data_IF_354970169863
#
_entry.id   IF_354970169863
#
_cell.length_a   1.000
_cell.length_b   1.000
_cell.length_c   1.000
_cell.angle_alpha   90.00
_cell.angle_beta   90.00
_cell.angle_gamma   90.00
#
_symmetry.space_group_name_H-M   'P 1'
#
loop_
_entity.id
_entity.type
_entity.pdbx_description
1 polymer ?
#
# COMPACT_ATOMS: atom_id res chain seq x y z
N UNK A 1 0.66 0.29 5.42
CA UNK A 1 0.45 -1.03 5.13
C UNK A 1 -1.14 -1.01 4.41
N UNK A 2 -1.35 -1.29 3.44
CA UNK A 2 -2.60 -1.30 2.85
C UNK A 2 -4.26 -2.28 3.33
N UNK A 3 -4.96 -1.57 2.88
CA UNK A 3 -5.87 -2.62 3.19
C UNK A 3 -5.99 -4.31 2.53
N UNK A 4 -5.47 -3.96 1.05
CA UNK A 4 -5.48 -5.20 0.50
C UNK A 4 -4.40 -5.97 1.20
N UNK A 5 -3.20 -5.73 1.34
CA UNK A 5 -1.87 -6.74 1.81
C UNK A 5 -2.12 -7.00 3.20
N UNK A 6 -2.97 -6.36 4.15
CA UNK A 6 -3.44 -6.78 5.09
C UNK A 6 -4.60 -8.00 5.37
N UNK A 7 -5.60 -7.99 4.40
CA UNK A 7 -6.61 -8.61 4.09
C UNK A 7 -6.03 -9.68 3.22
N UNK A 8 -5.19 -9.83 2.57
CA UNK A 8 -4.56 -10.77 2.19
C UNK A 8 -4.20 -12.44 2.98
N UNK A 9 -5.12 -13.52 2.72
CA UNK A 9 -5.17 -14.48 2.87
C UNK A 9 -3.74 -15.03 3.93
N UNK A 10 -2.52 -15.19 3.22
CA UNK A 10 -1.16 -15.77 4.06
C UNK A 10 -0.90 -13.97 4.43
N UNK A 11 -0.17 -14.46 5.45
CA UNK A 11 0.61 -13.06 6.17
C UNK A 11 1.98 -14.04 6.59
N UNK A 12 2.96 -13.59 5.35
CA UNK A 12 3.98 -13.54 5.80
C UNK A 12 5.20 -12.63 5.93
N UNK A 13 4.86 -12.18 7.58
CA UNK A 13 5.79 -11.44 8.09
C UNK A 13 5.79 -11.62 9.50
N UNK A 14 7.21 -11.01 10.36
CA UNK A 14 7.74 -11.27 11.31
C UNK A 14 6.77 -10.86 12.36
N UNK A 15 5.88 -10.07 12.53
CA UNK A 15 4.93 -8.83 13.55
C UNK A 15 3.59 -9.30 12.89
N UNK A 16 2.58 -9.43 13.81
CA UNK A 16 1.10 -9.31 13.77
C UNK A 16 0.66 -8.35 12.86
N UNK A 17 -0.78 -8.63 12.42
CA UNK A 17 -1.23 -7.60 11.03
C UNK A 17 -1.72 -6.12 11.88
N UNK A 18 -2.06 -6.55 13.48
CA UNK A 18 -2.55 -5.16 14.31
C UNK A 18 -1.36 -4.20 14.45
N UNK A 19 0.01 -5.10 14.48
CA UNK A 19 1.01 -3.99 14.92
C UNK A 19 1.11 -3.22 13.51
N UNK A 20 1.21 -3.64 11.82
CA UNK A 20 1.15 -3.19 11.06
C UNK A 20 -0.53 -2.04 10.68
N UNK A 21 -1.10 -2.29 11.14
CA UNK A 21 -2.79 -1.62 10.78
C UNK A 21 -2.28 -0.36 11.77
N UNK A 22 -2.31 -0.77 13.72
CA UNK A 22 -2.82 -0.35 14.88
C UNK A 22 -1.37 -0.28 15.53
N UNK A 23 -0.46 0.47 15.29
CA UNK A 23 0.74 0.84 15.91
C UNK A 23 0.47 1.95 17.03
N UNK A 24 -0.66 2.05 17.09
CA UNK A 24 -0.86 3.16 18.39
C UNK A 24 -2.24 2.84 18.42
N UNK A 25 -2.59 3.30 19.55
CA UNK A 25 -4.53 2.85 20.07
C UNK A 25 -5.41 3.98 19.19
N UNK A 26 -5.06 5.19 19.18
CA UNK A 26 -5.98 6.19 18.30
C UNK A 26 -6.37 5.91 16.99
N UNK A 27 -5.41 5.04 16.55
CA UNK A 27 -5.54 4.75 14.85
C UNK A 27 -6.95 3.52 15.01
N UNK A 28 -7.32 2.92 15.60
CA UNK A 28 -8.68 1.83 16.18
C UNK A 28 -9.65 3.01 15.70
N UNK A 29 -9.96 3.80 16.47
CA UNK A 29 -10.69 4.83 16.34
C UNK A 29 -10.85 5.82 15.40
N UNK A 30 -9.99 6.22 14.45
CA UNK A 30 -10.00 7.01 13.08
C UNK A 30 -8.79 5.96 12.20
N UNK A 31 -8.78 5.39 11.56
CA UNK A 31 -7.94 5.13 10.26
C UNK A 31 -8.02 5.68 9.37
N UNK A 32 -7.02 6.61 8.70
CA UNK A 32 -6.84 6.55 7.23
C UNK A 32 -5.80 5.42 6.81
N UNK A 33 -6.48 4.83 5.79
CA UNK A 33 -6.10 3.88 4.88
C UNK A 33 -5.36 4.34 4.18
N UNK A 34 -3.43 4.00 3.81
CA UNK A 34 -2.97 4.28 2.43
C UNK A 34 -3.33 3.32 1.21
N UNK A 35 -3.89 3.99 0.12
CA UNK A 35 -4.14 3.45 -1.12
C UNK A 35 -3.66 2.54 -1.77
N UNK A 36 -2.48 2.73 -1.66
CA UNK A 36 -1.26 2.19 -2.16
C UNK A 36 0.29 1.62 -1.51
N UNK A 37 0.85 0.72 -1.80
CA UNK A 37 1.99 0.13 -0.79
C UNK A 37 3.23 1.24 -1.16
N UNK A 38 4.13 1.05 -0.88
CA UNK A 38 5.32 2.04 -1.39
C UNK A 38 5.52 2.20 -2.38
N UNK A 39 6.11 3.41 -3.13
CA UNK A 39 6.33 3.43 -4.43
C UNK A 39 7.78 2.72 -4.58
N UNK A 40 7.86 2.35 -6.05
CA UNK A 40 8.80 2.39 -6.84
C UNK A 40 9.79 3.45 -7.82
N UNK A 41 10.41 3.95 -6.66
CA UNK A 41 11.05 5.52 -7.70
C UNK A 41 11.89 5.26 -8.87
N UNK A 42 13.05 3.94 -8.76
CA UNK A 42 13.73 3.43 -9.23
C UNK A 42 12.89 3.18 -11.41
N UNK A 43 11.64 2.51 -10.61
CA UNK A 43 10.93 2.36 -12.04
C UNK A 43 10.89 3.59 -12.54
N UNK A 44 10.16 4.68 -11.49
CA UNK A 44 9.69 5.27 -12.42
C UNK A 44 10.87 6.46 -13.47
N UNK A 45 11.97 6.77 -12.18
CA UNK A 45 12.85 7.39 -12.93
C UNK A 45 13.33 6.71 -14.40
N UNK A 46 13.54 5.48 -14.67
CA UNK A 46 13.42 4.80 -16.10
C UNK A 46 12.56 4.76 -16.73
N UNK A 47 11.33 4.48 -16.40
CA UNK A 47 9.93 4.61 -17.32
C UNK A 47 9.20 6.23 -16.80
N UNK A 48 9.81 6.78 -17.52
CA UNK A 48 9.22 8.22 -17.54
C UNK A 48 7.45 8.65 -17.90
N UNK A 49 7.12 8.85 -17.19
CA UNK A 49 5.46 9.50 -17.73
C UNK A 49 4.84 10.07 -17.37
N UNK A 50 4.77 11.76 -17.86
CA UNK A 50 4.47 12.70 -17.37
C UNK A 50 3.07 12.98 -17.84
N UNK A 51 2.39 12.54 -18.35
CA UNK A 51 0.87 12.37 -18.73
C UNK A 51 0.21 11.07 -18.42
N UNK A 52 -1.47 11.28 -18.66
CA UNK A 52 -2.24 10.34 -18.11
C UNK A 52 -1.84 8.92 -19.03
N UNK A 53 -1.28 7.82 -18.88
CA UNK A 53 -1.24 6.63 -19.76
C UNK A 53 -3.01 6.12 -20.13
N UNK A 54 -3.28 5.07 -21.16
CA UNK A 54 -4.19 4.74 -21.53
C UNK A 54 -4.96 3.92 -19.94
N UNK A 55 -6.46 3.72 -20.40
CA UNK A 55 -6.90 3.15 -19.31
C UNK A 55 -6.55 1.46 -19.47
N UNK A 56 -6.42 1.14 -20.58
CA UNK A 56 -6.04 0.25 -21.13
C UNK A 56 -4.10 -0.46 -19.97
N UNK A 57 -3.69 0.39 -19.74
CA UNK A 57 -2.22 -0.25 -19.43
C UNK A 57 -2.40 0.33 -17.95
N UNK A 58 -3.24 0.39 -17.04
CA UNK A 58 -3.25 0.36 -15.35
C UNK A 58 -3.44 -0.99 -14.87
N UNK A 59 -3.49 -1.88 -15.80
CA UNK A 59 -3.82 -3.19 -15.17
C UNK A 59 -2.29 -3.94 -14.97
#
# INVERSE_FOLDING_TARGET
>A
HTAESLLAADWNRPYAREAAAYPVTALRSNKYWTPVGRVDNVYGDRNLYCSCIPVADYA
#
